data_IF_049279390264
#
_entry.id   IF_049279390264
#
_cell.length_a   1.000
_cell.length_b   1.000
_cell.length_c   1.000
_cell.angle_alpha   90.00
_cell.angle_beta   90.00
_cell.angle_gamma   90.00
#
_symmetry.space_group_name_H-M   'P 1'
#
loop_
_entity.id
_entity.type
_entity.pdbx_description
1 polymer ?
#
# COMPACT_ATOMS: atom_id res chain seq x y z
N UNK A 1 -1.34 37.49 21.17
CA UNK A 1 -1.55 35.95 21.50
C UNK A 1 -2.97 35.51 20.80
N UNK A 2 -3.67 36.37 19.73
CA UNK A 2 -5.22 36.18 18.98
C UNK A 2 -4.78 34.92 17.78
N UNK A 3 -5.18 33.83 18.01
CA UNK A 3 -5.31 33.22 16.50
C UNK A 3 -4.19 31.51 16.66
N UNK A 4 -3.60 31.54 17.90
CA UNK A 4 -3.05 30.36 18.31
C UNK A 4 -3.93 28.84 18.40
N UNK A 5 -5.05 29.63 19.45
CA UNK A 5 -5.85 28.09 19.44
C UNK A 5 -6.38 27.51 18.12
N UNK A 6 -7.22 28.47 17.32
CA UNK A 6 -7.37 27.61 15.74
C UNK A 6 -6.22 27.49 14.87
N UNK A 7 -5.36 28.04 14.71
CA UNK A 7 -4.33 27.09 14.28
C UNK A 7 -3.96 25.67 14.94
N UNK A 8 -3.37 25.76 15.98
CA UNK A 8 -3.33 24.30 16.45
C UNK A 8 -4.25 23.29 16.31
N UNK A 9 -5.20 24.23 16.49
CA UNK A 9 -7.02 23.12 16.45
C UNK A 9 -6.73 22.68 14.95
N UNK A 10 -6.25 23.17 13.96
CA UNK A 10 -6.74 23.04 12.40
C UNK A 10 -5.55 21.94 12.31
N UNK A 11 -4.36 22.32 12.49
CA UNK A 11 -3.51 21.79 12.64
C UNK A 11 -3.98 19.74 13.19
N UNK A 12 -3.87 19.72 14.04
CA UNK A 12 -4.30 18.80 14.52
C UNK A 12 -5.85 17.80 14.42
N UNK A 13 -6.60 19.01 13.44
CA UNK A 13 -7.27 18.18 13.22
C UNK A 13 -6.95 17.37 11.57
N UNK A 14 -6.19 17.92 10.77
CA UNK A 14 -6.00 17.80 9.42
C UNK A 14 -5.01 16.47 9.86
N UNK A 15 -4.11 17.03 10.79
CA UNK A 15 -3.22 15.56 10.94
C UNK A 15 -3.85 13.94 11.23
N UNK A 16 -4.52 14.34 12.63
CA UNK A 16 -5.67 13.03 12.69
C UNK A 16 -6.24 12.87 11.43
N UNK A 17 -6.88 13.65 10.65
CA UNK A 17 -7.70 13.28 9.47
C UNK A 17 -7.14 12.48 8.30
N UNK A 18 -5.86 13.42 7.94
CA UNK A 18 -5.30 12.73 6.85
C UNK A 18 -4.48 11.58 7.32
N UNK A 19 -3.53 11.71 8.78
CA UNK A 19 -2.10 11.11 8.92
C UNK A 19 -3.08 9.53 9.63
N UNK A 20 -4.17 9.98 10.06
CA UNK A 20 -4.85 8.68 10.60
C UNK A 20 -6.09 8.30 10.30
N UNK A 21 -7.03 8.59 10.33
CA UNK A 21 -8.80 8.42 9.26
C UNK A 21 -8.62 7.80 8.35
N UNK A 22 -8.12 8.66 7.09
CA UNK A 22 -7.77 8.67 6.03
C UNK A 22 -7.02 7.18 5.57
N UNK A 23 -5.74 6.69 5.95
CA UNK A 23 -5.02 5.37 5.76
C UNK A 23 -5.88 4.49 6.32
N UNK A 24 -6.53 4.40 7.63
CA UNK A 24 -7.18 3.40 7.88
C UNK A 24 -8.00 3.27 7.81
N UNK A 25 -9.04 4.00 6.91
CA UNK A 25 -10.46 3.73 5.93
C UNK A 25 -9.59 3.13 4.38
N UNK A 26 -8.86 3.82 3.91
CA UNK A 26 -8.53 2.96 3.09
C UNK A 26 -7.65 1.57 3.10
N UNK A 27 -7.13 1.15 3.59
CA UNK A 27 -6.32 0.27 4.57
C UNK A 27 -7.86 -0.93 4.43
N UNK A 28 -8.16 -0.18 5.09
CA UNK A 28 -9.99 -1.45 5.83
C UNK A 28 -10.50 -1.84 4.72
N UNK A 29 -10.76 -1.08 3.61
CA UNK A 29 -11.62 -1.24 2.43
C UNK A 29 -11.03 -1.25 1.52
N UNK A 30 -9.84 -1.44 1.52
CA UNK A 30 -8.54 -1.99 0.18
C UNK A 30 -8.62 -3.84 0.81
N UNK A 31 -8.32 -3.94 2.10
CA UNK A 31 -8.33 -5.03 2.38
C UNK A 31 -10.08 -6.19 2.48
N UNK A 32 -11.09 -5.23 2.53
CA UNK A 32 -12.09 -5.98 2.77
C UNK A 32 -12.69 -6.00 1.13
N UNK A 33 -12.37 -5.52 -0.12
CA UNK A 33 -12.90 -5.39 -1.33
C UNK A 33 -12.14 -6.10 -2.28
N UNK A 34 -10.16 -5.56 -1.91
CA UNK A 34 -9.55 -6.10 -3.02
C UNK A 34 -8.58 -6.66 -1.97
N UNK A 35 -8.42 -7.80 -1.37
CA UNK A 35 -7.25 -8.58 -0.54
C UNK A 35 -6.39 -8.83 -0.94
N UNK A 36 -6.57 -9.63 -2.42
CA UNK A 36 -5.21 -10.16 -3.21
C UNK A 36 -4.24 -8.60 -4.17
N UNK A 37 -4.88 -8.12 -4.20
CA UNK A 37 -4.49 -6.42 -4.49
C UNK A 37 -3.37 -5.71 -3.09
N UNK A 38 -4.58 -5.56 -2.67
CA UNK A 38 -3.99 -4.73 -1.33
C UNK A 38 -2.71 -5.63 -0.61
N UNK A 39 -2.68 -6.58 -0.30
CA UNK A 39 -1.55 -7.75 -0.33
C UNK A 39 -0.38 -7.51 -1.27
N UNK A 40 -0.15 -7.39 -2.07
CA UNK A 40 0.96 -6.64 -3.25
C UNK A 40 0.42 -7.68 -4.53
N UNK A 41 -0.38 -8.20 -4.23
CA UNK A 41 -0.82 -9.38 -5.61
C UNK A 41 0.10 -10.27 -5.96
N UNK A 42 0.67 -11.10 -4.94
CA UNK A 42 1.30 -12.06 -4.50
C UNK A 42 1.34 -13.45 -4.90
N UNK A 43 1.94 -14.13 -5.65
CA UNK A 43 1.82 -15.55 -6.46
C UNK A 43 2.59 -16.61 -5.87
N UNK A 44 1.99 -17.29 -5.60
CA UNK A 44 2.04 -18.38 -4.75
C UNK A 44 2.17 -19.94 -5.28
N UNK A 45 3.55 -20.69 -5.15
CA UNK A 45 2.80 -21.98 -5.27
C UNK A 45 4.38 -22.50 -4.70
N UNK A 46 3.34 -23.76 -4.55
CA UNK A 46 3.66 -24.82 -3.01
C UNK A 46 4.31 -23.92 -1.94
N UNK A 47 3.14 -23.44 -1.46
CA UNK A 47 3.13 -22.12 0.04
C UNK A 47 4.62 -21.55 -0.42
N UNK A 48 5.26 -21.31 -1.28
CA UNK A 48 6.27 -20.49 -1.17
C UNK A 48 6.00 -19.48 -2.53
N UNK A 49 6.36 -18.05 -1.85
CA UNK A 49 6.25 -16.94 -2.33
C UNK A 49 6.75 -16.68 -3.53
N UNK A 50 6.89 -16.73 -4.65
CA UNK A 50 7.28 -16.40 -5.99
C UNK A 50 7.70 -15.56 -6.64
N UNK A 51 7.13 -13.86 -5.94
CA UNK A 51 6.96 -13.21 -6.36
C UNK A 51 5.40 -12.06 -6.37
N UNK A 52 5.32 -10.92 -7.13
CA UNK A 52 3.79 -10.34 -7.41
C UNK A 52 3.98 -10.74 -8.75
N UNK A 53 2.41 -10.03 -9.18
CA UNK A 53 1.99 -10.76 -10.46
C UNK A 53 2.87 -9.06 -11.23
N UNK A 54 2.89 -8.07 -10.06
CA UNK A 54 3.16 -6.55 -10.95
C UNK A 54 5.20 -6.58 -10.78
N UNK A 55 5.70 -7.44 -10.92
CA UNK A 55 7.31 -7.18 -9.87
C UNK A 55 7.99 -8.07 -10.86
N UNK A 56 8.68 -7.93 -12.11
CA UNK A 56 9.37 -8.23 -13.08
C UNK A 56 10.87 -8.57 -12.14
N UNK A 57 11.11 -10.34 -12.29
CA UNK A 57 12.14 -10.51 -11.94
C UNK A 57 13.36 -10.76 -12.68
N UNK A 58 14.71 -10.83 -12.07
CA UNK A 58 15.73 -11.02 -13.17
C UNK A 58 15.97 -12.26 -13.90
N UNK A 59 15.20 -12.57 -15.15
CA UNK A 59 15.47 -13.92 -15.84
C UNK A 59 16.92 -13.74 -16.29
N UNK A 60 17.55 -14.61 -16.04
CA UNK A 60 18.79 -14.76 -16.92
C UNK A 60 19.44 -15.90 -17.92
N UNK A 61 18.49 -17.13 -17.31
CA UNK A 61 18.89 -18.46 -17.87
C UNK A 61 18.37 -18.19 -19.41
N UNK A 62 18.62 -19.40 -20.18
CA UNK A 62 18.50 -19.18 -21.99
C UNK A 62 17.03 -19.84 -21.57
N UNK A 63 16.67 -20.42 -21.24
CA UNK A 63 14.97 -20.84 -20.97
C UNK A 63 13.79 -19.85 -20.88
N UNK A 64 14.42 -18.78 -20.11
CA UNK A 64 13.24 -17.84 -19.94
C UNK A 64 13.03 -16.41 -20.72
N UNK A 65 11.77 -15.87 -21.17
CA UNK A 65 11.87 -14.46 -21.52
C UNK A 65 12.36 -13.89 -20.85
N UNK A 66 13.30 -12.52 -20.86
CA UNK A 66 14.05 -11.67 -20.91
C UNK A 66 12.97 -10.39 -20.75
N UNK A 67 13.38 -9.65 -19.24
CA UNK A 67 12.46 -8.53 -19.17
C UNK A 67 13.39 -7.54 -19.62
N UNK A 68 12.70 -6.08 -19.92
CA UNK A 68 13.55 -5.05 -20.29
C UNK A 68 14.33 -4.70 -18.95
#
# INVERSE_FOLDING_TARGET
MIGLRPAFSTMLFLLLLTGGVYPLLTTALGQWWFPWQANGSLIHKDNVIRGSALIGQSFTAAGYFHGR
#
